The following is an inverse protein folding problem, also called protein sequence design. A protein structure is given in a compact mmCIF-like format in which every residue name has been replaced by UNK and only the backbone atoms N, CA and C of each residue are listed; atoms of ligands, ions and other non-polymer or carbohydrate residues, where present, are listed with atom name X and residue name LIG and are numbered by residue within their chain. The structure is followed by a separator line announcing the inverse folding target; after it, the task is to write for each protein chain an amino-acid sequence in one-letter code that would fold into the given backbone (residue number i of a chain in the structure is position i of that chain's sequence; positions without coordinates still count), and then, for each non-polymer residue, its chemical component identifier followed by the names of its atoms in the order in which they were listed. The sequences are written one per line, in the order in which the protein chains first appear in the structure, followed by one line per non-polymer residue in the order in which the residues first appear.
data_IF_410518451073
#
_entry.id   IF_410518451073
#
_cell.length_a   1.000
_cell.length_b   1.000
_cell.length_c   1.000
_cell.angle_alpha   90.00
_cell.angle_beta   90.00
_cell.angle_gamma   90.00
#
_symmetry.space_group_name_H-M   'P 1'
#
loop_
_entity.id
_entity.type
_entity.pdbx_description
1 polymer ?
#
# COMPACT_ATOMS: atom_id res chain seq x y z
N UNK A 1 -4.98 5.40 -24.74
CA UNK A 1 -5.65 6.52 -24.43
C UNK A 1 -5.22 7.28 -23.29
N UNK A 2 -4.85 8.33 -23.28
CA UNK A 2 -4.47 9.11 -21.60
C UNK A 2 -5.72 10.22 -21.15
N UNK A 3 -6.30 9.73 -19.70
CA UNK A 3 -6.79 10.63 -19.13
C UNK A 3 -6.58 11.81 -18.09
N UNK A 4 -6.41 12.57 -18.66
CA UNK A 4 -6.35 13.99 -17.09
C UNK A 4 -7.53 13.96 -16.61
N UNK A 5 -7.16 14.80 -15.64
CA UNK A 5 -8.04 14.90 -14.26
C UNK A 5 -8.31 16.14 -14.44
N UNK A 6 -9.91 16.54 -14.84
CA UNK A 6 -10.27 17.51 -14.23
C UNK A 6 -11.67 18.02 -13.32
N UNK A 7 -11.77 16.91 -12.89
CA UNK A 7 -12.62 16.59 -11.39
C UNK A 7 -12.89 15.41 -11.44
N UNK A 8 -13.16 15.28 -10.33
CA UNK A 8 -13.49 13.12 -9.59
C UNK A 8 -14.65 13.03 -8.97
N UNK A 9 -15.44 12.19 -8.85
CA UNK A 9 -16.42 11.68 -7.87
C UNK A 9 -16.34 10.39 -7.79
N UNK A 10 -16.19 9.70 -6.73
CA UNK A 10 -16.23 8.49 -6.35
C UNK A 10 -17.66 8.21 -5.29
N UNK A 11 -17.81 6.59 -5.81
CA UNK A 11 -19.13 5.98 -5.04
C UNK A 11 -18.52 5.15 -4.24
N UNK A 12 -19.72 4.05 -3.68
CA UNK A 12 -19.25 2.57 -3.25
C UNK A 12 -20.25 1.51 -3.62
N UNK A 13 -19.89 0.62 -4.72
CA UNK A 13 -20.74 -0.03 -4.71
C UNK A 13 -20.68 -1.32 -3.66
N UNK A 14 -21.94 -1.72 -3.63
CA UNK A 14 -21.95 -2.69 -2.40
C UNK A 14 -22.95 -3.63 -2.44
N UNK A 15 -22.93 -5.13 -1.94
CA UNK A 15 -23.94 -5.86 -1.80
C UNK A 15 -24.11 -5.87 -0.11
N UNK A 16 -25.15 -5.60 0.46
CA UNK A 16 -25.14 -5.51 1.47
C UNK A 16 -24.15 -4.80 2.31
N UNK A 17 -23.20 -5.35 2.90
CA UNK A 17 -22.24 -5.04 3.95
C UNK A 17 -21.24 -5.38 3.32
N UNK A 18 -21.09 -5.97 2.23
CA UNK A 18 -19.23 -6.54 1.46
C UNK A 18 -19.23 -5.30 0.51
N UNK A 19 -17.83 -4.84 0.43
CA UNK A 19 -17.78 -3.85 -0.18
C UNK A 19 -17.11 -4.85 -2.13
N UNK A 20 -17.85 -4.52 -2.98
CA UNK A 20 -17.87 -5.02 -3.91
C UNK A 20 -16.45 -4.14 -5.11
N UNK A 21 -16.80 -2.89 -4.78
CA UNK A 21 -16.07 -1.83 -5.77
C UNK A 21 -16.08 -0.64 -5.36
N UNK A 22 -15.21 0.64 -5.66
CA UNK A 22 -14.99 2.01 -5.68
C UNK A 22 -15.69 2.40 -7.00
N UNK A 23 -16.67 2.62 -7.02
CA UNK A 23 -16.77 3.84 -8.53
C UNK A 23 -16.30 4.85 -8.68
N UNK A 24 -15.36 4.96 -9.82
CA UNK A 24 -14.41 6.00 -9.91
C UNK A 24 -14.51 7.14 -11.09
N UNK A 25 -15.44 7.90 -11.04
CA UNK A 25 -15.53 9.01 -12.35
C UNK A 25 -14.89 9.67 -12.14
N UNK A 26 -14.43 10.23 -13.86
CA UNK A 26 -13.40 11.38 -13.76
C UNK A 26 -14.03 12.03 -14.93
N UNK A 27 -14.12 13.71 -14.85
CA UNK A 27 -14.30 14.35 -15.52
C UNK A 27 -13.00 14.59 -16.26
N UNK A 28 -13.13 14.47 -18.09
CA UNK A 28 -11.70 14.83 -18.51
C UNK A 28 -11.53 16.39 -18.81
N UNK A 29 -10.78 16.83 -19.54
CA UNK A 29 -10.52 17.91 -20.30
C UNK A 29 -11.77 17.88 -21.82
N UNK A 30 -11.86 19.18 -21.95
CA UNK A 30 -13.03 18.96 -23.15
C UNK A 30 -14.81 18.18 -22.36
N UNK A 31 -14.84 17.94 -21.40
CA UNK A 31 -16.14 17.49 -20.60
C UNK A 31 -16.43 16.28 -20.92
N UNK A 32 -15.91 15.25 -21.25
CA UNK A 32 -15.89 13.98 -21.73
C UNK A 32 -15.77 13.11 -20.24
N UNK A 33 -16.66 12.49 -19.64
CA UNK A 33 -16.34 11.50 -18.51
C UNK A 33 -16.26 10.22 -18.95
N UNK A 34 -15.43 9.42 -17.77
CA UNK A 34 -15.11 8.26 -17.70
C UNK A 34 -15.10 7.41 -16.35
N UNK A 35 -15.78 6.64 -16.42
CA UNK A 35 -16.22 6.00 -15.28
C UNK A 35 -15.56 4.49 -14.81
N UNK A 36 -14.52 4.14 -13.72
CA UNK A 36 -13.79 2.78 -13.69
C UNK A 36 -14.45 1.99 -12.06
N UNK A 37 -14.54 0.97 -12.16
CA UNK A 37 -15.07 -0.20 -10.92
C UNK A 37 -13.14 -0.15 -10.97
N UNK A 38 -13.15 -0.38 -9.34
CA UNK A 38 -11.73 -0.67 -8.69
C UNK A 38 -12.51 -1.78 -7.36
N UNK A 39 -12.05 -2.91 -7.67
CA UNK A 39 -12.14 -3.77 -6.44
C UNK A 39 -11.07 -3.60 -5.57
N UNK A 40 -11.00 -3.84 -4.42
CA UNK A 40 -10.56 -3.95 -3.14
C UNK A 40 -8.97 -3.98 -3.57
N UNK A 41 -8.86 -4.61 -4.08
CA UNK A 41 -6.73 -5.23 -4.27
C UNK A 41 -6.07 -3.65 -5.14
N UNK A 42 -7.04 -3.74 -6.74
CA UNK A 42 -6.87 -2.54 -7.57
C UNK A 42 -6.93 -1.08 -7.35
N UNK A 43 -8.03 -0.72 -5.92
CA UNK A 43 -7.71 0.30 -4.82
C UNK A 43 -7.18 0.43 -4.38
N UNK A 44 -6.42 -0.69 -3.49
CA UNK A 44 -5.18 -0.52 -3.02
C UNK A 44 -3.89 -0.24 -3.60
N UNK A 45 -3.75 -0.64 -4.63
CA UNK A 45 -2.84 -0.74 -5.19
C UNK A 45 -2.57 0.78 -6.37
N UNK A 46 -3.55 1.34 -6.69
CA UNK A 46 -3.91 2.58 -6.90
C UNK A 46 -3.49 4.10 -5.55
N UNK A 47 -4.11 3.68 -4.23
CA UNK A 47 -3.94 3.90 -2.89
C UNK A 47 -2.31 3.96 -2.72
N UNK A 48 -1.76 3.06 -2.61
CA UNK A 48 -0.46 3.05 -2.88
C UNK A 48 0.78 3.69 -3.63
N UNK A 49 0.13 3.77 -5.11
CA UNK A 49 0.91 4.89 -5.90
C UNK A 49 0.93 6.04 -5.41
N UNK A 50 -0.40 6.75 -4.86
CA UNK A 50 -0.48 7.83 -4.99
C UNK A 50 0.07 8.40 -3.15
N UNK A 51 0.10 7.52 -2.35
CA UNK A 51 0.59 7.66 -1.29
C UNK A 51 1.95 7.72 -1.40
N UNK A 52 2.60 7.08 -2.24
CA UNK A 52 4.17 7.40 -2.53
C UNK A 52 4.38 8.51 -2.55
N UNK A 53 3.54 9.90 -3.40
CA UNK A 53 3.85 10.50 -3.78
C UNK A 53 3.72 11.26 -2.80
N UNK A 54 2.98 11.37 -1.73
CA UNK A 54 2.09 12.10 -0.83
C UNK A 54 3.17 12.33 0.38
N UNK A 55 4.23 10.93 0.16
CA UNK A 55 5.21 10.81 1.27
C UNK A 55 6.28 11.63 0.65
N UNK A 56 6.81 12.04 -0.64
CA UNK A 56 7.46 12.46 -1.01
C UNK A 56 7.37 14.16 -0.49
N UNK A 57 6.40 14.46 -0.82
CA UNK A 57 5.70 16.01 -0.65
C UNK A 57 5.97 16.12 0.62
N UNK A 58 5.68 15.21 1.74
CA UNK A 58 6.03 15.52 3.37
C UNK A 58 7.38 15.62 3.47
N UNK A 59 8.40 15.45 2.96
CA UNK A 59 9.82 15.88 2.93
C UNK A 59 10.22 16.92 2.39
N UNK A 60 9.51 17.88 1.70
CA UNK A 60 9.80 18.95 1.03
C UNK A 60 9.94 20.23 2.23
N UNK A 61 10.78 20.79 1.77
CA UNK A 61 11.36 22.15 2.57
C UNK A 61 10.03 23.03 2.98
N UNK A 62 10.14 23.98 4.11
CA UNK A 62 9.19 24.69 4.56
C UNK A 62 8.37 25.72 3.38
N UNK A 63 9.30 26.44 2.64
CA UNK A 63 9.05 27.63 1.86
C UNK A 63 8.00 26.51 0.45
N UNK A 64 8.71 25.20 0.21
CA UNK A 64 8.22 24.54 -0.87
C UNK A 64 7.35 23.96 -0.75
N UNK A 65 6.99 23.06 0.68
CA UNK A 65 5.67 23.24 1.39
C UNK A 65 4.22 24.26 0.80
N UNK A 66 5.06 25.34 1.44
CA UNK A 66 3.86 26.10 1.54
C UNK A 66 3.17 27.01 -0.18
N UNK A 67 4.23 26.70 -0.63
CA UNK A 67 3.86 26.88 -2.44
C UNK A 67 3.13 25.85 -2.87
N UNK A 68 3.36 24.60 -2.46
CA UNK A 68 2.60 23.14 -2.93
C UNK A 68 1.02 23.74 -2.32
N UNK A 69 0.45 23.45 -0.71
CA UNK A 69 -0.16 23.66 -0.54
C UNK A 69 -1.00 24.45 -0.72
N UNK A 70 -0.25 26.15 -1.32
CA UNK A 70 -1.03 26.98 -1.59
C UNK A 70 -1.62 26.49 -3.07
N UNK A 71 -0.95 25.95 -4.24
CA UNK A 71 -1.35 25.89 -5.58
C UNK A 71 -2.00 24.74 -5.70
N UNK A 72 -1.79 23.57 -4.33
CA UNK A 72 -2.82 22.58 -4.31
C UNK A 72 -4.38 23.08 -3.88
N UNK A 73 -4.65 23.84 -2.68
CA UNK A 73 -5.74 24.59 -3.10
C UNK A 73 -6.71 25.36 -4.05
N UNK A 74 -6.02 25.85 -4.64
CA UNK A 74 -6.02 26.44 -6.03
C UNK A 74 -6.81 25.39 -6.96
N UNK A 75 -6.02 24.58 -7.01
CA UNK A 75 -6.38 23.16 -8.08
C UNK A 75 -7.61 22.51 -7.26
N UNK A 76 -7.94 22.49 -6.35
CA UNK A 76 -8.72 21.75 -5.31
C UNK A 76 -9.99 22.73 -5.66
N UNK A 77 -10.19 23.87 -5.36
CA UNK A 77 -11.06 24.36 -5.48
C UNK A 77 -11.89 24.40 -7.17
N UNK A 78 -10.94 24.31 -7.82
CA UNK A 78 -11.04 23.55 -10.11
C UNK A 78 -12.23 22.87 -9.73
N UNK A 79 -11.28 21.82 -9.20
CA UNK A 79 -11.48 20.52 -8.85
C UNK A 79 -13.12 20.06 -8.52
N UNK A 80 -13.23 20.58 -7.54
CA UNK A 80 -14.42 20.70 -6.83
C UNK A 80 -15.55 21.39 -7.59
N UNK A 81 -15.31 22.60 -8.37
CA UNK A 81 -16.35 23.21 -9.59
C UNK A 81 -16.35 22.08 -10.66
N UNK A 82 -15.93 21.34 -10.73
CA UNK A 82 -15.87 20.43 -12.16
C UNK A 82 -16.25 18.99 -11.52
N UNK A 83 -16.62 18.49 -10.64
CA UNK A 83 -17.31 17.20 -9.97
C UNK A 83 -18.34 16.73 -10.98
N UNK A 84 -17.90 15.75 -11.66
CA UNK A 84 -19.08 14.87 -12.76
C UNK A 84 -20.09 14.18 -11.93
N UNK A 85 -21.60 14.31 -12.26
CA UNK A 85 -22.38 14.01 -11.40
C UNK A 85 -22.16 12.53 -11.31
N UNK A 86 -22.81 11.52 -9.95
CA UNK A 86 -22.96 10.44 -10.38
C UNK A 86 -24.34 9.94 -11.00
N UNK A 87 -24.81 9.43 -11.87
CA UNK A 87 -26.35 9.13 -12.57
C UNK A 87 -26.43 7.49 -12.01
N UNK A 88 -27.61 7.51 -11.15
CA UNK A 88 -27.82 5.95 -10.78
C UNK A 88 -28.26 5.33 -11.92
N UNK A 89 -28.78 5.66 -13.40
CA UNK A 89 -29.16 4.96 -14.43
C UNK A 89 -27.53 4.32 -14.53
N UNK A 90 -26.39 4.62 -14.90
CA UNK A 90 -25.16 4.49 -14.84
C UNK A 90 -24.11 3.76 -14.23
N UNK A 91 -24.74 3.52 -13.22
CA UNK A 91 -24.48 2.31 -12.09
C UNK A 91 -25.07 1.04 -12.18
N UNK A 92 -26.72 1.41 -12.60
CA UNK A 92 -27.69 0.04 -12.62
C UNK A 92 -27.26 -0.75 -13.77
N UNK A 93 -26.99 0.09 -15.00
CA UNK A 93 -25.92 -0.41 -15.67
C UNK A 93 -24.42 -0.56 -16.25
N UNK A 94 -23.89 -0.42 -14.99
CA UNK A 94 -22.57 -0.87 -14.81
C UNK A 94 -21.45 -1.60 -16.11
N UNK A 95 -21.31 -1.03 -17.00
CA UNK A 95 -20.20 -1.75 -17.91
C UNK A 95 -18.99 -2.71 -17.23
N UNK A 96 -18.97 -3.80 -17.14
CA UNK A 96 -18.30 -5.11 -16.68
C UNK A 96 -17.11 -4.58 -17.08
N UNK A 97 -16.95 -3.98 -18.63
CA UNK A 97 -15.82 -3.92 -19.33
C UNK A 97 -15.08 -2.94 -18.62
N UNK A 98 -15.58 -2.06 -18.02
CA UNK A 98 -15.06 -0.79 -17.06
C UNK A 98 -14.35 -1.12 -15.92
N UNK A 99 -14.79 -2.42 -15.17
CA UNK A 99 -13.64 -3.11 -14.14
C UNK A 99 -11.98 -3.17 -14.27
N UNK A 100 -11.62 -2.18 -13.61
CA UNK A 100 -10.48 -2.82 -13.57
C UNK A 100 -9.58 -4.18 -12.67
N UNK A 101 -8.98 -4.57 -13.33
CA UNK A 101 -8.21 -6.42 -12.76
C UNK A 101 -6.65 -5.78 -12.66
N UNK A 102 -6.11 -4.47 -12.66
CA UNK A 102 -4.43 -4.46 -12.38
C UNK A 102 -4.41 -2.69 -12.62
N UNK A 103 -3.30 -2.33 -11.66
CA UNK A 103 -3.19 -1.03 -11.40
C UNK A 103 -1.59 -1.04 -11.50
N UNK A 104 -0.93 -0.39 -12.51
CA UNK A 104 0.05 -0.20 -12.33
C UNK A 104 0.84 1.32 -12.76
N UNK A 105 1.57 1.53 -11.62
CA UNK A 105 2.58 3.32 -12.29
C UNK A 105 3.75 2.94 -13.08
N UNK A 106 3.59 3.54 -14.10
CA UNK A 106 4.65 3.29 -14.96
C UNK A 106 5.46 4.42 -15.71
N UNK A 107 4.99 5.31 -14.96
CA UNK A 107 6.07 6.59 -14.68
C UNK A 107 5.68 7.34 -13.72
N UNK A 108 6.67 7.62 -12.80
CA UNK A 108 6.82 8.58 -11.70
C UNK A 108 7.66 9.47 -11.39
N UNK A 109 8.47 9.81 -12.37
CA UNK A 109 9.46 10.45 -12.44
C UNK A 109 9.08 12.08 -12.51
N UNK A 110 8.40 12.24 -12.98
CA UNK A 110 7.56 13.93 -13.44
C UNK A 110 6.74 14.60 -12.29
N UNK A 111 5.93 15.43 -12.41
CA UNK A 111 5.04 16.06 -11.03
C UNK A 111 3.58 15.62 -11.42
N UNK A 112 3.95 14.13 -12.27
CA UNK A 112 2.79 13.37 -13.21
C UNK A 112 3.10 12.46 -12.67
N UNK A 113 2.25 11.60 -12.32
CA UNK A 113 2.00 9.94 -11.76
C UNK A 113 0.90 9.21 -13.38
N UNK A 114 1.35 8.58 -13.75
CA UNK A 114 0.97 8.17 -14.85
C UNK A 114 0.90 6.54 -14.36
N UNK A 115 -0.67 6.23 -14.22
CA UNK A 115 -1.29 5.06 -13.61
C UNK A 115 -1.92 4.32 -15.31
N UNK A 116 -1.47 2.96 -15.34
CA UNK A 116 -2.12 2.13 -16.00
C UNK A 116 -2.87 1.54 -15.62
N UNK A 117 -4.35 1.24 -15.83
CA UNK A 117 -5.29 0.44 -15.60
C UNK A 117 -5.34 -0.23 -16.84
N UNK A 118 -5.11 -1.72 -16.34
CA UNK A 118 -6.06 -3.26 -17.44
C UNK A 118 -7.42 -3.28 -16.49
N UNK A 119 -8.52 -3.35 -17.82
CA UNK A 119 -9.45 -3.48 -17.76
C UNK A 119 -10.16 -5.06 -17.64
N UNK A 120 -11.09 -5.14 -17.37
CA UNK A 120 -11.66 -6.69 -17.63
C UNK A 120 -11.83 -7.39 -19.17
N UNK A 121 -11.84 -6.60 -20.53
CA UNK A 121 -11.90 -7.30 -21.55
C UNK A 121 -10.25 -6.66 -22.06
N UNK A 122 -9.08 -6.52 -21.19
CA UNK A 122 -8.05 -6.47 -21.12
C UNK A 122 -7.17 -5.43 -22.18
N UNK A 123 -8.75 -4.07 -22.34
CA UNK A 123 -7.86 -2.82 -22.76
C UNK A 123 -7.13 -2.33 -21.88
N UNK A 124 -6.19 -1.43 -21.85
CA UNK A 124 -5.62 -0.49 -21.02
C UNK A 124 -6.11 1.06 -21.44
N UNK A 125 -5.93 1.32 -20.10
CA UNK A 125 -6.71 2.76 -19.69
C UNK A 125 -5.32 3.43 -18.78
N UNK A 126 -4.85 4.70 -19.44
CA UNK A 126 -3.74 5.54 -18.82
C UNK A 126 -4.49 6.89 -18.20
N UNK A 127 -4.44 6.72 -16.78
CA UNK A 127 -4.53 7.60 -16.13
C UNK A 127 -3.59 8.83 -15.70
N UNK A 128 -3.39 10.43 -15.60
CA UNK A 128 -2.70 11.11 -15.07
C UNK A 128 -3.15 11.86 -14.16
N UNK A 129 -2.48 11.65 -12.89
CA UNK A 129 -2.98 12.17 -11.92
C UNK A 129 -1.22 12.98 -11.31
N UNK A 130 -1.50 14.62 -11.92
CA UNK A 130 -0.80 15.98 -11.47
C UNK A 130 -0.61 15.64 -10.06
N UNK A 131 0.39 15.82 -9.41
CA UNK A 131 0.74 16.00 -7.63
C UNK A 131 -0.08 16.64 -6.91
N UNK A 132 -0.42 17.91 -7.65
CA UNK A 132 -1.71 18.75 -6.57
C UNK A 132 -3.03 18.22 -6.46
N UNK A 133 -3.54 17.01 -7.38
CA UNK A 133 -4.84 16.62 -7.33
C UNK A 133 -5.05 15.45 -6.45
N UNK A 134 -3.68 14.70 -6.18
CA UNK A 134 -3.99 13.20 -5.36
C UNK A 134 -4.55 14.12 -3.87
N UNK A 135 -4.41 14.14 -3.52
CA UNK A 135 -4.96 14.81 -1.86
C UNK A 135 -6.76 14.52 -1.96
N UNK A 136 -7.34 15.34 -3.71
CA UNK A 136 -8.52 15.49 -3.69
C UNK A 136 -9.18 13.67 -3.77
N UNK A 137 -8.02 13.46 -5.15
CA UNK A 137 -8.42 12.38 -4.92
C UNK A 137 -8.46 11.61 -4.02
N UNK A 138 -7.90 11.34 -3.53
CA UNK A 138 -7.93 10.50 -2.30
C UNK A 138 -8.67 10.80 -0.59
N UNK A 139 -9.07 12.19 -1.14
CA UNK A 139 -10.19 12.62 -0.08
C UNK A 139 -11.63 12.12 -0.74
N UNK A 140 -11.58 12.27 -1.71
CA UNK A 140 -13.00 11.62 -2.33
C UNK A 140 -13.23 10.43 -2.51
N UNK A 141 -12.00 9.37 -2.47
CA UNK A 141 -12.32 7.74 -2.26
C UNK A 141 -12.60 7.68 -0.64
N UNK A 142 -11.70 8.34 0.12
CA UNK A 142 -11.87 7.78 1.29
C UNK A 142 -13.31 8.29 1.97
N UNK A 143 -14.00 9.66 1.44
CA UNK A 143 -15.12 10.12 1.87
C UNK A 143 -16.31 8.85 1.40
N UNK A 144 -15.95 8.40 0.39
CA UNK A 144 -17.24 7.77 -0.27
C UNK A 144 -16.78 6.35 0.71
N UNK A 145 -15.39 5.79 0.98
CA UNK A 145 -15.59 4.51 2.00
C UNK A 145 -16.35 4.41 3.19
N UNK A 146 -16.47 6.01 4.05
CA UNK A 146 -16.81 6.46 5.19
C UNK A 146 -17.92 6.34 4.95
N UNK A 147 -18.71 7.17 3.81
CA UNK A 147 -20.14 7.52 3.90
C UNK A 147 -20.68 6.15 3.68
N UNK A 148 -20.24 5.42 2.80
CA UNK A 148 -20.82 4.04 3.09
C UNK A 148 -21.08 2.90 3.94
N UNK A 149 -20.40 3.65 5.20
CA UNK A 149 -19.94 2.86 6.42
C UNK A 149 -18.89 1.73 6.44
N UNK A 150 -18.00 1.81 5.46
CA UNK A 150 -17.00 0.98 5.44
C UNK A 150 -15.58 1.43 5.95
N UNK A 151 -15.73 1.43 7.80
CA UNK A 151 -15.05 1.82 8.40
C UNK A 151 -13.40 0.60 8.29
N UNK A 152 -13.73 -0.43 8.45
CA UNK A 152 -12.99 -1.58 8.43
C UNK A 152 -12.06 -1.75 7.21
N UNK A 153 -13.11 -1.66 5.84
CA UNK A 153 -12.01 -1.57 4.66
C UNK A 153 -11.04 -0.51 4.56
N UNK A 154 -11.66 0.85 5.12
CA UNK A 154 -10.42 1.91 5.24
C UNK A 154 -9.58 1.56 5.99
N UNK A 155 -9.75 0.97 7.23
CA UNK A 155 -8.84 0.66 8.48
C UNK A 155 -7.57 -0.41 7.34
N UNK A 156 -8.10 -1.42 6.66
CA UNK A 156 -7.47 -2.38 6.19
C UNK A 156 -6.58 -1.98 5.13
N UNK A 157 -7.59 -1.53 4.14
CA UNK A 157 -5.88 -0.78 3.17
C UNK A 157 -5.19 0.25 3.70
N UNK A 158 -5.54 1.18 4.14
CA UNK A 158 -4.55 2.00 5.06
C UNK A 158 -3.49 1.52 5.52
N UNK A 159 -3.93 0.64 6.42
CA UNK A 159 -2.69 -0.17 6.50
C UNK A 159 -1.54 -1.48 6.03
N UNK A 160 -1.82 -1.20 5.03
CA UNK A 160 -0.81 -1.79 3.64
C UNK A 160 0.22 -0.76 2.66
N UNK A 161 -0.10 0.62 2.94
CA UNK A 161 0.09 1.78 2.02
C UNK A 161 2.04 1.59 2.13
N UNK A 162 2.47 2.04 3.34
CA UNK A 162 3.70 2.21 3.92
C UNK A 162 4.69 1.12 3.84
N UNK A 163 4.46 0.11 3.45
CA UNK A 163 5.13 -1.34 3.41
C UNK A 163 4.49 -1.85 2.25
N UNK A 164 5.89 -2.84 2.20
CA UNK A 164 5.42 -3.74 0.90
C UNK A 164 5.90 -5.06 1.16
N UNK A 165 5.12 -6.29 2.18
CA UNK A 165 5.17 -7.07 2.43
C UNK A 165 5.87 -8.21 0.99
N UNK A 166 7.24 -9.39 1.39
CA UNK A 166 7.85 -10.03 0.60
C UNK A 166 7.54 -11.47 0.86
N UNK A 167 8.22 -11.85 2.32
CA UNK A 167 7.99 -13.34 2.98
C UNK A 167 7.39 -12.97 4.63
N UNK A 168 6.74 -14.07 4.52
CA UNK A 168 7.20 -14.22 6.44
C UNK A 168 7.14 -15.67 6.54
N UNK A 169 7.42 -15.77 8.02
CA UNK A 169 8.09 -17.41 7.49
C UNK A 169 8.13 -17.99 9.19
N UNK A 170 7.87 -19.14 9.50
CA UNK A 170 8.02 -19.67 11.00
C UNK A 170 9.24 -20.50 10.93
N UNK A 171 10.33 -20.13 12.07
CA UNK A 171 11.32 -20.64 12.44
C UNK A 171 11.28 -21.92 13.27
N UNK A 172 11.87 -23.13 12.05
CA UNK A 172 11.74 -24.29 13.03
C UNK A 172 12.82 -24.95 13.91
N UNK A 173 12.57 -26.09 15.05
CA UNK A 173 13.65 -26.34 15.86
C UNK A 173 14.89 -26.69 14.84
N UNK A 174 15.09 -26.98 13.55
CA UNK A 174 16.14 -27.09 12.82
C UNK A 174 16.99 -26.66 11.91
N UNK A 175 17.45 -25.40 12.34
CA UNK A 175 17.36 -24.10 11.30
C UNK A 175 16.77 -23.75 10.15
N UNK A 176 15.60 -24.86 10.02
CA UNK A 176 14.57 -24.53 9.04
C UNK A 176 13.57 -23.75 9.25
N UNK A 177 13.40 -23.05 7.63
CA UNK A 177 12.50 -22.33 7.68
C UNK A 177 11.06 -22.24 6.87
N UNK A 178 10.04 -22.44 7.45
CA UNK A 178 8.48 -22.62 6.53
C UNK A 178 8.31 -20.86 6.19
N UNK A 179 8.44 -20.92 4.63
CA UNK A 179 8.03 -19.84 4.53
C UNK A 179 6.89 -19.37 3.72
N UNK A 180 5.71 -18.27 3.54
CA UNK A 180 5.49 -18.16 2.36
C UNK A 180 5.95 -16.69 1.69
N UNK A 181 5.75 -17.03 0.35
CA UNK A 181 6.24 -15.49 -0.64
C UNK A 181 4.90 -15.16 -1.12
N UNK A 182 5.04 -13.49 -1.26
CA UNK A 182 3.90 -12.80 -1.99
C UNK A 182 4.88 -11.92 -3.00
N UNK A 183 4.55 -12.41 -4.28
CA UNK A 183 4.80 -11.66 -5.48
C UNK A 183 4.23 -10.51 -5.92
N UNK A 184 5.51 -9.05 -6.00
CA UNK A 184 4.86 -8.18 -6.07
C UNK A 184 5.23 -7.47 -7.46
N UNK A 185 4.68 -7.09 -8.21
CA UNK A 185 5.31 -6.09 -9.32
C UNK A 185 6.36 -5.23 -9.30
N UNK A 186 7.17 -5.38 -9.74
CA UNK A 186 8.04 -4.70 -10.26
C UNK A 186 8.00 -2.78 -9.75
N UNK A 187 7.26 -2.06 -10.07
CA UNK A 187 6.58 -0.57 -10.06
C UNK A 187 6.80 -0.35 -8.20
N UNK A 188 6.02 -1.32 -7.79
CA UNK A 188 6.04 -1.87 -6.14
C UNK A 188 7.01 -1.21 -5.61
N UNK A 189 7.90 -2.39 -6.23
CA UNK A 189 9.51 -2.35 -5.49
C UNK A 189 10.50 -1.45 -5.32
N UNK A 190 10.10 -0.62 -6.46
CA UNK A 190 10.43 0.72 -6.72
C UNK A 190 10.61 1.73 -5.55
N UNK A 191 8.89 1.76 -5.25
CA UNK A 191 8.32 2.70 -4.26
C UNK A 191 9.06 2.32 -2.62
N UNK A 192 9.59 1.51 -2.32
CA UNK A 192 10.24 1.25 -1.17
C UNK A 192 11.46 0.89 -1.34
N UNK A 193 12.28 1.55 -0.54
CA UNK A 193 13.79 1.48 -0.37
C UNK A 193 14.30 0.88 0.12
N UNK A 194 14.08 0.34 1.29
CA UNK A 194 14.49 -0.33 2.46
C UNK A 194 14.06 -2.00 2.74
N UNK A 195 14.68 -2.86 2.74
CA UNK A 195 14.52 -4.28 3.30
C UNK A 195 14.47 -4.10 4.47
N UNK A 196 13.85 -4.75 5.78
CA UNK A 196 13.52 -5.08 6.89
C UNK A 196 13.36 -6.61 7.03
N UNK A 197 14.43 -7.26 7.70
CA UNK A 197 13.67 -8.38 8.55
C UNK A 197 13.82 -7.86 9.92
N UNK A 198 12.12 -8.52 9.96
CA UNK A 198 11.73 -8.70 11.21
C UNK A 198 11.40 -10.22 11.56
N UNK A 199 11.87 -9.91 13.40
CA UNK A 199 11.77 -11.37 13.58
C UNK A 199 10.70 -11.21 15.30
N UNK A 200 10.01 -11.87 15.44
CA UNK A 200 9.35 -12.15 16.64
C UNK A 200 9.84 -13.17 17.50
N UNK A 201 10.06 -13.13 18.57
CA UNK A 201 10.22 -14.10 19.49
C UNK A 201 9.43 -13.95 20.41
N UNK A 202 8.35 -15.44 20.78
CA UNK A 202 7.63 -15.45 21.88
C UNK A 202 7.59 -16.89 21.95
N UNK A 203 6.92 -17.16 23.87
CA UNK A 203 6.61 -18.57 24.20
C UNK A 203 5.75 -19.09 23.07
N UNK A 204 5.73 -20.58 23.09
CA UNK A 204 4.63 -21.05 22.19
C UNK A 204 3.99 -22.14 23.64
N UNK A 205 2.80 -22.49 22.97
CA UNK A 205 1.91 -23.08 23.94
C UNK A 205 2.32 -23.88 25.17
N UNK A 206 3.46 -24.94 24.34
CA UNK A 206 4.74 -26.04 25.21
C UNK A 206 4.91 -25.09 26.26
N UNK A 207 4.96 -24.18 26.12
CA UNK A 207 6.42 -22.98 26.88
C UNK A 207 7.67 -22.99 26.14
N UNK A 208 7.86 -23.35 25.32
CA UNK A 208 9.10 -23.20 24.61
C UNK A 208 9.20 -21.95 23.99
N UNK A 209 10.42 -21.61 23.51
CA UNK A 209 10.75 -20.14 23.14
C UNK A 209 10.38 -20.72 21.59
N UNK A 210 9.76 -19.63 20.63
CA UNK A 210 9.68 -20.08 19.42
C UNK A 210 9.86 -18.73 18.49
N UNK A 211 10.27 -18.78 17.33
CA UNK A 211 10.49 -17.54 16.46
C UNK A 211 9.76 -17.62 15.17
N UNK A 212 9.29 -16.41 14.86
CA UNK A 212 8.34 -16.02 13.43
C UNK A 212 8.91 -15.09 13.03
N UNK A 213 9.11 -14.59 11.90
CA UNK A 213 9.65 -13.45 11.14
C UNK A 213 8.94 -13.00 9.65
N UNK A 214 9.14 -12.16 9.51
CA UNK A 214 8.81 -11.25 7.70
C UNK A 214 10.17 -11.06 7.68
N UNK A 215 10.07 -10.80 5.98
CA UNK A 215 10.58 -9.75 4.99
C UNK A 215 9.85 -8.51 4.70
N UNK A 216 10.02 -7.42 4.64
CA UNK A 216 9.17 -5.88 3.95
C UNK A 216 10.18 -5.48 3.07
N UNK A 217 9.55 -4.89 2.18
CA UNK A 217 10.15 -3.61 2.36
C UNK A 217 9.51 -2.07 2.40
N UNK A 218 9.98 -0.95 3.02
CA UNK A 218 9.57 0.10 3.86
C UNK A 218 10.53 1.50 3.13
N UNK A 219 9.68 2.76 3.54
CA UNK A 219 10.62 3.65 2.66
C UNK A 219 11.44 4.26 3.95
N UNK A 220 11.48 3.47 5.39
CA UNK A 220 12.03 3.74 6.57
C UNK A 220 12.75 3.05 6.89
N UNK A 221 14.00 3.14 7.39
CA UNK A 221 14.78 2.84 7.77
C UNK A 221 14.32 1.65 9.36
N UNK A 222 15.19 0.81 10.20
CA UNK A 222 15.11 0.93 11.64
C UNK A 222 15.12 1.32 12.63
N UNK A 223 14.48 1.20 13.29
CA UNK A 223 14.83 2.22 14.64
C UNK A 223 13.70 3.62 14.45
N UNK A 224 13.13 4.18 13.16
CA UNK A 224 12.12 4.30 13.64
C UNK A 224 10.64 4.32 14.11
N UNK A 225 10.10 5.48 14.58
CA UNK A 225 8.85 5.51 15.28
C UNK A 225 7.33 5.12 14.31
N UNK A 226 7.50 4.91 12.94
CA UNK A 226 6.70 4.30 12.09
C UNK A 226 6.98 3.26 11.83
N UNK A 227 8.47 2.74 11.82
CA UNK A 227 8.84 1.44 11.85
C UNK A 227 8.28 0.55 12.79
N UNK A 228 8.20 0.70 13.90
CA UNK A 228 7.25 0.34 14.74
C UNK A 228 5.91 0.08 15.16
N UNK A 229 5.05 1.04 14.02
CA UNK A 229 3.94 0.89 13.36
C UNK A 229 3.80 0.00 12.20
N UNK A 230 4.31 0.07 11.58
CA UNK A 230 4.72 -1.20 10.59
C UNK A 230 4.82 -2.79 11.17
N UNK A 231 5.83 -2.92 12.28
CA UNK A 231 5.88 -4.20 12.94
C UNK A 231 4.51 -4.37 13.45
N UNK A 232 3.66 -3.42 14.24
CA UNK A 232 2.75 -4.20 14.70
C UNK A 232 1.43 -4.49 13.81
N UNK A 233 1.28 -3.66 12.88
CA UNK A 233 0.54 -3.84 11.15
C UNK A 233 0.71 -4.96 10.88
N UNK A 234 1.97 -5.70 10.98
CA UNK A 234 2.44 -6.90 10.33
C UNK A 234 1.79 -8.16 10.91
N UNK A 235 1.58 -8.33 11.76
CA UNK A 235 1.22 -8.91 12.94
C UNK A 235 -0.70 -10.00 12.27
N UNK A 236 -1.08 -8.19 12.10
CA UNK A 236 -2.40 -8.82 11.36
C UNK A 236 -2.75 -8.57 10.00
N UNK A 237 -1.23 -8.28 8.83
CA UNK A 237 -1.31 -8.85 7.53
C UNK A 237 -1.30 -10.57 7.77
N UNK A 238 0.35 -11.19 7.98
CA UNK A 238 0.59 -12.53 7.65
C UNK A 238 -0.50 -13.33 8.63
N UNK A 239 -0.90 -14.40 7.65
CA UNK A 239 -1.97 -15.56 8.83
C UNK A 239 -0.64 -16.32 9.19
N UNK A 240 0.52 -16.69 9.19
CA UNK A 240 1.44 -17.09 10.17
C UNK A 240 2.12 -16.16 11.23
N UNK A 241 2.33 -14.94 11.53
CA UNK A 241 2.15 -13.78 12.51
C UNK A 241 1.00 -13.52 13.07
N UNK A 242 -0.14 -13.89 12.43
CA UNK A 242 -1.45 -13.53 13.02
C UNK A 242 -1.23 -14.52 14.56
N UNK A 243 -1.04 -15.28 14.80
CA UNK A 243 -0.91 -16.18 15.93
C UNK A 243 -0.39 -15.61 17.09
N UNK A 244 0.08 -14.36 16.96
CA UNK A 244 1.18 -13.59 17.45
C UNK A 244 0.47 -12.30 18.00
N UNK A 245 -0.38 -12.04 17.19
CA UNK A 245 -1.74 -11.09 18.34
C UNK A 245 -2.11 -11.16 19.48
N UNK A 246 -1.99 -10.28 20.52
CA UNK A 246 -2.21 -9.92 21.61
C UNK A 246 -1.04 -11.03 22.71
N UNK A 247 -0.08 -11.43 21.84
CA UNK A 247 0.56 -12.06 23.25
C UNK A 247 2.02 -11.20 23.30
N UNK A 248 2.58 -11.08 24.60
CA UNK A 248 3.92 -10.64 24.73
C UNK A 248 5.12 -11.41 24.20
N UNK A 249 5.63 -10.65 23.14
CA UNK A 249 6.65 -11.12 21.97
C UNK A 249 7.99 -9.86 21.97
N UNK A 250 9.16 -10.28 22.06
CA UNK A 250 10.07 -9.45 21.70
C UNK A 250 10.51 -9.25 20.33
N UNK A 251 10.48 -7.90 19.52
CA UNK A 251 10.49 -8.33 18.17
C UNK A 251 12.49 -7.51 18.06
N UNK A 252 12.65 -8.08 16.83
CA UNK A 252 14.14 -8.04 16.64
C UNK A 252 13.74 -7.38 15.31
N UNK A 253 14.81 -6.46 14.93
CA UNK A 253 14.39 -5.75 13.72
C UNK A 253 15.85 -5.66 12.75
N UNK A 254 16.24 -5.58 11.74
CA UNK A 254 17.31 -5.92 11.04
C UNK A 254 17.33 -4.52 9.73
N UNK A 255 17.29 -4.00 9.04
CA UNK A 255 17.62 -2.81 8.02
C UNK A 255 18.37 -3.86 7.03
N UNK A 256 18.26 -4.44 5.97
CA UNK A 256 19.44 -5.25 4.67
C UNK A 256 19.99 -4.11 4.06
N UNK A 257 20.92 -3.95 3.53
CA UNK A 257 22.46 -3.62 3.08
C UNK A 257 21.66 -4.20 1.81
N UNK A 258 20.92 -3.60 0.65
CA UNK A 258 20.69 -3.44 -0.47
C UNK A 258 21.06 -1.90 -1.15
N UNK A 259 21.88 -2.16 -1.86
CA UNK A 259 22.35 -1.11 -2.84
C UNK A 259 21.09 -0.43 -3.36
N UNK A 260 20.75 0.43 -3.86
CA UNK A 260 19.64 1.57 -3.60
C UNK A 260 18.37 0.51 -5.28
N UNK A 261 19.65 0.41 -5.60
CA UNK A 261 19.10 -0.57 -7.30
C UNK A 261 18.75 -1.63 -7.30
N UNK A 262 19.33 -2.62 -6.01
CA UNK A 262 19.28 -4.06 -6.62
C UNK A 262 18.08 -4.35 -5.29
N UNK A 263 16.87 -5.28 -6.08
CA UNK A 263 16.32 -6.35 -5.43
C UNK A 263 16.74 -7.09 -4.72
N UNK A 264 16.83 -7.51 -3.50
CA UNK A 264 17.82 -8.96 -2.78
C UNK A 264 16.87 -9.62 -3.03
N UNK A 265 17.78 -11.15 -3.47
CA UNK A 265 17.04 -12.08 -4.08
C UNK A 265 16.35 -13.01 -2.51
N UNK A 266 15.39 -14.23 -2.86
CA UNK A 266 14.55 -14.83 -1.84
C UNK A 266 15.75 -15.48 -0.65
N UNK A 267 17.27 -15.96 -1.68
CA UNK A 267 18.16 -16.40 -0.64
C UNK A 267 18.33 -15.25 0.69
N UNK A 268 19.01 -14.31 0.07
CA UNK A 268 19.30 -13.61 0.31
C UNK A 268 18.51 -12.95 1.87
N UNK A 269 17.30 -12.70 1.44
CA UNK A 269 16.18 -12.24 2.45
C UNK A 269 15.92 -13.17 3.81
N UNK A 270 15.91 -14.45 3.02
CA UNK A 270 15.72 -15.51 4.16
C UNK A 270 16.93 -16.20 4.88
N UNK A 271 18.23 -15.93 4.41
CA UNK A 271 19.58 -15.65 5.44
C UNK A 271 19.66 -14.92 6.02
N UNK A 272 18.80 -13.84 5.57
CA UNK A 272 19.11 -12.41 6.51
C UNK A 272 18.20 -12.82 7.58
N UNK A 273 17.03 -13.62 7.39
CA UNK A 273 16.19 -13.55 8.90
C UNK A 273 16.72 -14.63 9.69
N UNK A 274 17.15 -15.80 9.05
CA UNK A 274 18.23 -16.80 9.64
C UNK A 274 18.92 -16.67 10.66
N UNK A 275 20.18 -15.84 10.10
CA UNK A 275 21.18 -14.99 10.68
C UNK A 275 20.54 -13.97 11.92
N UNK A 276 19.36 -13.03 12.00
CA UNK A 276 18.85 -12.47 13.01
C UNK A 276 18.04 -13.61 13.76
N UNK A 277 18.25 -14.45 13.48
CA UNK A 277 17.38 -15.34 14.45
C UNK A 277 18.87 -15.93 15.52
N UNK A 278 19.71 -16.33 14.72
CA UNK A 278 21.03 -17.17 15.08
C UNK A 278 21.62 -15.79 16.28
N UNK A 279 21.63 -14.87 15.56
CA UNK A 279 22.21 -13.24 16.65
C UNK A 279 21.07 -13.61 18.43
N UNK A 280 19.47 -13.37 17.60
CA UNK A 280 18.92 -13.10 18.51
C UNK A 280 18.88 -14.12 20.30
N UNK A 281 19.18 -15.16 20.13
CA UNK A 281 19.58 -16.49 20.79
C UNK A 281 20.85 -16.13 21.43
N UNK A 282 21.92 -15.33 20.58
CA UNK A 282 23.22 -15.24 21.12
C UNK A 282 23.17 -14.35 21.92
N UNK A 283 22.71 -13.36 21.86
CA UNK A 283 22.47 -12.02 22.73
C UNK A 283 22.14 -12.51 24.05
N UNK A 284 21.41 -13.32 24.22
CA UNK A 284 20.44 -14.04 25.34
C UNK A 284 21.44 -14.94 26.36
N UNK A 285 22.41 -15.44 25.98
CA UNK A 285 22.94 -15.99 26.28
C UNK A 285 24.44 -15.61 26.82
N UNK A 286 24.97 -14.21 26.19
CA UNK A 286 25.41 -13.29 27.28
C UNK A 286 25.11 -12.33 28.13
N UNK A 287 24.05 -12.92 28.59
CA UNK A 287 22.96 -11.80 29.78
C UNK A 287 22.16 -13.03 30.78
N UNK A 288 22.62 -14.25 30.97
CA UNK A 288 22.65 -15.28 31.59
C UNK A 288 23.58 -15.44 32.65
#
# INVERSE_FOLDING_TARGET
MAISIKGVNTGVIRKANEFIALALKIKEPRNKESLFFLPALELRDLLIAVESRLHQKQQLGVAERQHYEKTRDVISKKMQENIPAMVEDELRHADIHRRVTAVALTDGSSDTLTLTFTLHDGNTCILQVNELQIEILVYAIIRAIENAGMRELALRISSLLDFLPLYDADCLDHERLEYDAYTQPEWKHSLFTHYLAVLYRFTGETGKEQFSGAIVKTRVQSGSQETEAILRRLLDFSPRLKKLAGKPCQVFVRTLTANKTQTLTQEQCLRALHHLRVQSVNTTAQHA
#
